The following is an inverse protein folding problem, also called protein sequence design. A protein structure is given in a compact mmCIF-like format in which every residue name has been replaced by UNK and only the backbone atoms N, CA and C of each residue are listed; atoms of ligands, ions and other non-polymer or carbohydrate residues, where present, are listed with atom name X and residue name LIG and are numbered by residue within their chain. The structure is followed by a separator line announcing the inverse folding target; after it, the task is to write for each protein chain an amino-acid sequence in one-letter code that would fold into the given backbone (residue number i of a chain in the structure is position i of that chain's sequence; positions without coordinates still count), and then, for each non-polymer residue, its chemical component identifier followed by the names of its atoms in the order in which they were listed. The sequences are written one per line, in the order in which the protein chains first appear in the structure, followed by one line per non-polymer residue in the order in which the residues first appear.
data_IF_225841155163
#
_entry.id   IF_225841155163
#
_cell.length_a   1.000
_cell.length_b   1.000
_cell.length_c   1.000
_cell.angle_alpha   90.00
_cell.angle_beta   90.00
_cell.angle_gamma   90.00
#
_symmetry.space_group_name_H-M   'P 1'
#
loop_
_entity.id
_entity.type
_entity.pdbx_description
1 polymer ?
#
# COMPACT_ATOMS: atom_id res chain seq x y z
N UNK A 1 5.36 7.58 59.34
CA UNK A 1 6.31 7.95 58.51
C UNK A 1 7.00 6.76 57.67
N UNK A 2 7.08 6.87 56.46
CA UNK A 2 7.32 7.68 55.66
C UNK A 2 6.47 7.70 53.77
N UNK A 3 6.01 8.40 53.32
CA UNK A 3 5.33 8.20 52.43
C UNK A 3 5.63 8.17 51.03
N UNK A 4 5.93 7.13 50.12
CA UNK A 4 6.78 6.79 49.08
C UNK A 4 5.05 6.99 48.23
N UNK A 5 5.24 7.63 46.59
CA UNK A 5 5.88 7.84 46.10
C UNK A 5 5.19 8.61 44.56
N UNK A 6 4.96 10.11 44.60
CA UNK A 6 4.92 10.78 43.02
C UNK A 6 3.60 10.10 42.21
N UNK A 7 2.27 11.12 42.38
CA UNK A 7 1.90 10.76 41.04
C UNK A 7 2.27 10.83 39.87
N UNK A 8 2.56 10.12 39.13
CA UNK A 8 3.33 10.56 37.56
C UNK A 8 1.85 10.64 37.33
N UNK A 9 1.08 11.65 36.31
CA UNK A 9 0.12 12.45 35.61
C UNK A 9 0.21 12.20 34.64
N UNK A 10 -0.52 12.10 33.62
CA UNK A 10 0.20 12.05 31.65
C UNK A 10 1.25 11.55 30.65
N UNK A 11 0.63 9.77 30.71
CA UNK A 11 1.57 9.59 29.56
C UNK A 11 0.53 10.28 28.47
N UNK A 12 0.33 11.07 27.86
CA UNK A 12 0.12 11.80 26.46
C UNK A 12 0.24 10.55 25.51
N UNK A 13 -0.45 9.77 25.56
CA UNK A 13 -0.75 9.11 23.99
C UNK A 13 -1.15 9.88 23.01
N UNK A 14 -0.18 10.75 22.37
CA UNK A 14 -0.97 11.28 21.09
C UNK A 14 -1.08 10.00 20.30
N UNK A 15 -2.10 9.79 20.15
CA UNK A 15 -2.92 8.66 19.32
C UNK A 15 -3.13 10.11 17.89
N UNK A 16 -1.98 10.28 17.14
CA UNK A 16 -1.95 10.67 16.17
C UNK A 16 -2.91 10.15 14.99
N UNK A 17 -3.91 9.73 15.39
CA UNK A 17 -5.08 9.15 14.18
C UNK A 17 -4.66 10.14 13.03
N UNK A 18 -4.19 9.38 11.87
CA UNK A 18 -3.11 9.62 11.10
C UNK A 18 -5.19 9.79 10.17
N UNK A 19 -5.68 10.41 10.06
CA UNK A 19 -7.17 10.67 9.47
C UNK A 19 -6.61 9.70 7.44
N UNK A 20 -7.19 8.80 6.83
CA UNK A 20 -6.84 8.54 5.58
C UNK A 20 -6.94 9.54 4.83
N UNK A 21 -5.81 10.44 4.29
CA UNK A 21 -5.68 11.17 3.43
C UNK A 21 -6.07 10.70 1.94
N UNK A 22 -7.00 10.55 0.90
CA UNK A 22 -6.96 9.95 -0.16
C UNK A 22 -5.95 9.69 -0.67
N UNK A 23 -5.63 8.21 -1.20
CA UNK A 23 -4.34 7.78 -1.88
C UNK A 23 -4.01 8.41 -3.50
N UNK A 24 -3.05 9.51 -3.25
CA UNK A 24 -2.46 10.24 -4.31
C UNK A 24 -1.70 9.51 -5.06
N UNK A 25 -1.76 8.90 -5.93
CA UNK A 25 -0.90 8.18 -7.08
C UNK A 25 0.03 9.20 -7.56
N UNK A 26 -0.10 10.89 -7.60
CA UNK A 26 0.89 11.37 -8.10
C UNK A 26 1.37 10.55 -9.79
N UNK A 27 2.18 11.00 -9.79
CA UNK A 27 2.42 9.98 -11.37
C UNK A 27 2.54 8.96 -12.04
N UNK A 28 2.26 8.12 -10.70
CA UNK A 28 2.16 6.93 -11.35
C UNK A 28 0.64 6.59 -12.14
N UNK A 29 0.50 5.50 -12.90
CA UNK A 29 -0.22 5.62 -13.74
C UNK A 29 -1.91 5.03 -12.91
N UNK A 30 -2.87 5.13 -13.35
CA UNK A 30 -3.75 4.49 -13.69
C UNK A 30 -4.41 3.39 -13.47
N UNK A 31 -5.41 2.51 -13.51
CA UNK A 31 -5.88 1.47 -14.51
C UNK A 31 -5.55 0.06 -13.86
N UNK A 32 -5.82 -0.64 -14.18
CA UNK A 32 -5.81 -2.68 -13.77
C UNK A 32 -4.65 -3.11 -14.60
N UNK A 33 -3.76 -4.27 -13.48
CA UNK A 33 -3.13 -5.38 -13.92
C UNK A 33 -3.37 -6.58 -13.00
N UNK A 34 -3.54 -7.58 -13.89
CA UNK A 34 -3.73 -9.19 -13.60
C UNK A 34 -2.46 -9.15 -12.58
N UNK A 35 -2.90 -10.15 -11.26
CA UNK A 35 -2.63 -10.96 -10.64
C UNK A 35 -2.86 -12.07 -11.15
N UNK A 36 -1.66 -12.58 -11.73
CA UNK A 36 -2.76 -14.26 -12.32
C UNK A 36 -2.14 -15.37 -11.07
N UNK A 37 -1.23 -15.22 -10.41
CA UNK A 37 -0.53 -15.95 -8.74
C UNK A 37 -1.22 -15.64 -7.93
N UNK A 38 -2.23 -14.58 -8.05
CA UNK A 38 -3.30 -14.59 -6.83
C UNK A 38 -4.49 -14.57 -7.29
N UNK A 39 -4.85 -14.75 -8.43
CA UNK A 39 -5.79 -15.04 -9.13
C UNK A 39 -6.71 -13.36 -8.69
N UNK A 40 -6.49 -12.47 -9.01
CA UNK A 40 -6.65 -11.05 -8.45
C UNK A 40 -6.46 -9.66 -9.89
N UNK A 41 -7.09 -8.45 -9.48
CA UNK A 41 -6.56 -7.91 -10.40
C UNK A 41 -6.41 -6.32 -9.45
N UNK A 42 -5.55 -6.16 -9.51
CA UNK A 42 -4.94 -4.37 -9.03
C UNK A 42 -5.70 -3.72 -9.58
N UNK A 43 -6.29 -2.62 -9.13
CA UNK A 43 -6.72 -1.63 -9.82
C UNK A 43 -6.09 -0.22 -9.02
N UNK A 44 -5.68 0.72 -9.91
CA UNK A 44 -5.51 1.77 -9.44
C UNK A 44 -5.90 3.29 -9.96
N UNK A 45 -6.63 3.78 -8.99
CA UNK A 45 -7.54 4.53 -9.71
C UNK A 45 -7.54 6.24 -8.85
N UNK A 46 -8.00 7.10 -9.51
CA UNK A 46 -7.64 8.46 -8.84
C UNK A 46 -8.23 8.85 -7.17
N UNK A 47 -7.12 8.80 -6.13
CA UNK A 47 -7.51 8.48 -4.79
C UNK A 47 -7.69 7.27 -4.16
N UNK A 48 -7.72 6.04 -4.97
CA UNK A 48 -7.56 4.76 -4.46
C UNK A 48 -7.07 3.86 -4.94
N UNK A 49 -6.44 2.79 -4.48
CA UNK A 49 -6.30 1.60 -4.44
C UNK A 49 -6.81 0.33 -4.64
N UNK A 50 -7.72 -0.70 -4.98
CA UNK A 50 -8.63 -1.60 -4.88
C UNK A 50 -7.79 -3.32 -5.43
N UNK A 51 -7.70 -4.22 -4.68
CA UNK A 51 -7.83 -5.49 -4.94
C UNK A 51 -8.96 -6.15 -5.43
N UNK A 52 -9.30 -6.64 -6.92
CA UNK A 52 -10.31 -7.28 -6.99
C UNK A 52 -10.01 -8.51 -7.41
N UNK A 53 -11.17 -9.28 -7.29
CA UNK A 53 -11.48 -10.54 -7.82
C UNK A 53 -11.03 -10.49 -9.37
N UNK A 54 -11.60 -11.25 -10.22
CA UNK A 54 -11.42 -11.98 -11.47
C UNK A 54 -12.58 -11.14 -12.25
N UNK A 55 -13.87 -11.53 -11.67
CA UNK A 55 -15.02 -10.70 -12.30
C UNK A 55 -15.15 -9.55 -11.91
N UNK A 56 -14.34 -8.66 -11.10
CA UNK A 56 -14.52 -7.31 -10.69
C UNK A 56 -14.89 -7.02 -8.90
N UNK A 57 -15.36 -8.39 -8.76
CA UNK A 57 -15.91 -7.72 -7.13
C UNK A 57 -14.73 -7.61 -6.32
N UNK A 58 -15.12 -6.74 -5.25
CA UNK A 58 -14.13 -5.90 -4.34
C UNK A 58 -13.17 -6.40 -3.25
N UNK A 59 -12.13 -7.23 -3.42
CA UNK A 59 -11.78 -8.44 -2.66
C UNK A 59 -10.82 -7.34 -1.60
N UNK A 60 -10.28 -6.56 -1.81
CA UNK A 60 -9.31 -5.83 -0.83
C UNK A 60 -10.13 -3.67 -1.20
N UNK A 61 -9.84 -3.26 -0.50
CA UNK A 61 -10.31 -1.63 -0.51
C UNK A 61 -9.48 -0.72 0.26
N UNK A 62 -8.33 0.36 0.04
CA UNK A 62 -7.49 0.72 0.73
C UNK A 62 -7.62 2.09 0.95
N UNK A 63 -9.25 2.66 0.39
CA UNK A 63 -9.57 4.18 0.96
C UNK A 63 -9.34 4.27 2.38
N UNK A 64 -10.11 3.46 3.19
CA UNK A 64 -10.54 3.24 4.40
C UNK A 64 -9.54 2.53 5.23
N UNK A 65 -8.51 2.37 4.65
CA UNK A 65 -7.52 2.01 5.59
C UNK A 65 -5.99 2.86 5.89
N UNK A 66 -5.13 2.14 6.66
CA UNK A 66 -4.17 3.24 7.96
C UNK A 66 -3.19 2.60 6.72
N UNK A 67 -2.76 3.52 6.13
CA UNK A 67 -1.14 3.74 5.15
C UNK A 67 -0.20 4.81 5.55
N UNK A 68 0.69 3.96 5.32
CA UNK A 68 2.01 4.54 5.84
C UNK A 68 2.98 4.61 4.92
N UNK A 69 4.20 5.38 4.61
CA UNK A 69 5.31 5.38 3.92
C UNK A 69 5.40 5.43 2.86
N UNK A 70 3.90 6.19 2.48
CA UNK A 70 3.39 6.00 0.86
C UNK A 70 4.42 6.82 0.44
N UNK A 71 4.83 6.45 -0.84
CA UNK A 71 5.34 6.92 -1.77
C UNK A 71 5.42 7.14 -3.52
N UNK A 72 5.75 8.25 -3.82
CA UNK A 72 5.66 8.11 -5.81
C UNK A 72 6.85 8.94 -5.68
N UNK A 73 7.68 7.63 -6.44
CA UNK A 73 9.04 8.40 -7.32
C UNK A 73 9.71 7.79 -8.28
N UNK A 74 10.17 8.62 -9.23
CA UNK A 74 10.59 8.40 -10.42
C UNK A 74 12.30 8.10 -10.35
N UNK A 75 12.84 7.35 -11.36
CA UNK A 75 13.89 6.83 -11.87
C UNK A 75 14.01 6.15 -13.55
N UNK A 76 15.30 6.16 -13.39
CA UNK A 76 15.67 5.48 -14.65
C UNK A 76 14.99 4.51 -15.09
N UNK A 77 14.58 3.45 -14.29
CA UNK A 77 13.82 2.16 -14.28
C UNK A 77 12.29 2.45 -14.30
N UNK A 78 11.78 3.42 -14.75
CA UNK A 78 10.10 3.53 -14.42
C UNK A 78 10.11 4.71 -13.32
N UNK A 79 8.45 4.42 -13.16
CA UNK A 79 8.18 5.00 -11.90
C UNK A 79 7.78 4.10 -10.56
N UNK A 80 8.25 4.43 -9.64
CA UNK A 80 7.75 3.00 -8.46
C UNK A 80 6.73 3.66 -7.09
N UNK A 81 5.79 3.32 -6.97
CA UNK A 81 4.50 4.06 -6.23
C UNK A 81 4.92 2.51 -4.97
N UNK A 82 5.42 2.93 -3.96
CA UNK A 82 5.52 2.06 -2.23
C UNK A 82 4.97 2.58 -1.15
N UNK A 83 4.40 1.43 -0.52
CA UNK A 83 3.49 1.88 0.73
C UNK A 83 3.19 0.58 1.67
N UNK A 84 2.92 0.95 2.80
CA UNK A 84 2.62 -0.40 3.90
C UNK A 84 1.44 0.27 4.41
N UNK A 85 0.36 -1.30 4.93
CA UNK A 85 -0.90 -1.06 5.37
C UNK A 85 -1.26 -1.84 6.21
N UNK A 86 -0.94 -1.45 7.45
CA UNK A 86 -1.22 -1.60 8.84
C UNK A 86 -1.90 -2.79 8.91
N UNK A 87 -3.15 -2.87 8.34
CA UNK A 87 -4.73 -4.15 8.64
C UNK A 87 -4.14 -4.97 7.80
N UNK A 88 -3.26 -4.96 7.07
CA UNK A 88 -2.75 -6.20 6.25
C UNK A 88 -1.53 -6.81 6.61
N UNK A 89 -0.48 -5.60 7.58
CA UNK A 89 1.13 -6.00 8.21
C UNK A 89 1.73 -6.32 6.83
N UNK A 90 1.54 -5.59 5.64
CA UNK A 90 2.43 -5.87 4.44
C UNK A 90 2.86 -4.32 3.72
N UNK A 91 4.11 -4.43 3.35
CA UNK A 91 4.48 -3.35 2.82
C UNK A 91 4.39 -3.71 1.12
N UNK A 92 3.92 -2.70 -0.06
CA UNK A 92 3.47 -2.94 -1.19
C UNK A 92 4.65 -2.02 -1.70
N UNK A 93 5.60 -2.52 -2.90
CA UNK A 93 6.13 -1.97 -3.87
C UNK A 93 5.46 -2.21 -5.67
N UNK A 94 5.36 -1.62 -6.11
CA UNK A 94 5.06 -1.64 -7.58
C UNK A 94 6.28 -0.45 -8.49
N UNK A 95 6.35 -0.88 -9.36
CA UNK A 95 7.49 -0.25 -10.84
C UNK A 95 6.93 -0.40 -11.83
N UNK A 96 6.48 0.45 -12.36
CA UNK A 96 6.26 0.56 -14.05
C UNK A 96 7.05 0.93 -14.67
N UNK A 97 7.93 0.08 -15.50
CA UNK A 97 9.01 0.39 -16.65
C UNK A 97 8.19 1.64 -17.43
N UNK A 98 9.44 1.95 -18.08
CA UNK A 98 8.99 3.26 -19.26
C UNK A 98 8.94 2.53 -20.71
N UNK A 99 9.63 0.81 -20.71
CA UNK A 99 9.62 0.05 -21.85
C UNK A 99 8.20 -0.48 -22.30
N UNK A 100 7.01 -1.17 -21.29
CA UNK A 100 6.43 -2.12 -21.43
C UNK A 100 4.73 -1.26 -20.62
N UNK A 101 4.21 -2.41 -20.33
CA UNK A 101 2.90 -1.60 -20.26
C UNK A 101 2.25 -2.40 -18.69
N UNK A 102 3.38 -3.75 -18.51
CA UNK A 102 3.37 -4.25 -17.26
C UNK A 102 4.24 -3.81 -16.21
N UNK A 103 3.47 -4.34 -14.65
CA UNK A 103 3.87 -3.72 -13.37
C UNK A 103 4.70 -4.96 -12.98
N UNK A 104 6.09 -4.30 -12.19
CA UNK A 104 6.57 -5.42 -11.26
C UNK A 104 5.99 -4.99 -9.87
N UNK A 105 5.51 -6.17 -9.20
CA UNK A 105 5.36 -6.24 -7.63
C UNK A 105 5.99 -6.63 -6.81
N UNK A 106 6.17 -6.22 -5.90
CA UNK A 106 6.92 -6.85 -4.52
C UNK A 106 6.10 -6.85 -3.52
N UNK A 107 5.53 -8.02 -2.91
CA UNK A 107 4.64 -7.50 -1.07
C UNK A 107 5.72 -8.00 -0.69
N UNK A 108 6.14 -7.74 0.95
CA UNK A 108 7.11 -8.41 1.85
C UNK A 108 5.73 -8.23 3.12
N UNK A 109 5.80 -9.28 4.23
CA UNK A 109 5.15 -8.98 5.43
C UNK A 109 6.79 -8.76 6.36
N UNK A 110 5.92 -8.71 7.62
CA UNK A 110 6.99 -8.55 8.95
C UNK A 110 7.50 -9.83 8.81
N UNK A 111 6.88 -10.97 8.80
CA UNK A 111 7.61 -12.00 9.06
C UNK A 111 8.15 -12.73 7.75
N UNK A 112 9.33 -11.91 6.97
CA UNK A 112 9.40 -12.36 5.67
C UNK A 112 9.19 -13.35 4.57
N UNK A 113 7.74 -13.03 4.49
CA UNK A 113 7.31 -13.99 3.50
C UNK A 113 7.45 -12.15 2.51
N UNK A 114 8.15 -13.22 1.07
CA UNK A 114 8.39 -12.39 0.29
C UNK A 114 7.40 -12.85 -1.13
N UNK A 115 6.90 -11.80 -2.02
CA UNK A 115 5.93 -12.12 -2.54
C UNK A 115 6.51 -11.32 -4.31
N UNK A 116 6.59 -11.75 -5.36
CA UNK A 116 7.10 -11.23 -6.33
C UNK A 116 6.49 -11.64 -7.34
N UNK A 117 5.78 -10.98 -7.99
CA UNK A 117 4.90 -11.11 -9.45
C UNK A 117 5.06 -9.64 -10.41
N UNK A 118 4.82 -10.41 -11.81
CA UNK A 118 4.82 -9.50 -12.82
C UNK A 118 3.30 -10.01 -13.13
N UNK A 119 2.87 -8.33 -13.40
CA UNK A 119 1.30 -7.74 -13.65
C UNK A 119 0.80 -7.43 -14.93
N UNK A 120 0.80 -8.55 -16.14
CA UNK A 120 0.02 -7.26 -17.27
C UNK A 120 -1.08 -6.74 -17.13
N UNK A 121 -0.94 -5.40 -18.12
CA UNK A 121 -2.05 -4.80 -17.98
C UNK A 121 -3.24 -5.24 -18.51
N UNK A 122 -4.26 -4.58 -18.08
CA UNK A 122 -5.93 -5.39 -18.48
C UNK A 122 -6.42 -4.25 -18.88
N UNK A 123 -6.80 -4.42 -20.41
CA UNK A 123 -7.56 -3.41 -21.02
C UNK A 123 -8.64 -3.49 -20.54
#
# INVERSE_FOLDING_TARGET
MKKFLFLSFALLLIGLGVFAQGISLGDFPTGKWVDEKYNAVWEFGTGNIRILDMDGGVYYDFKDKTIENFNVSASLKGIKLSFSCVESGRSYEFLKPPTNLDLEMIIDTEWDVHYKANLPFKN
#
